data_IF_329177044961
#
_entry.id   IF_329177044961
#
_cell.length_a   1.000
_cell.length_b   1.000
_cell.length_c   1.000
_cell.angle_alpha   90.00
_cell.angle_beta   90.00
_cell.angle_gamma   90.00
#
_symmetry.space_group_name_H-M   'P 1'
#
loop_
_entity.id
_entity.type
_entity.pdbx_description
1 polymer ?
#
# COMPACT_ATOMS: atom_id res chain seq x y z
N UNK A 1 -2.52 14.76 9.99
CA UNK A 1 -1.37 13.64 10.74
C UNK A 1 -2.03 12.66 10.10
N UNK A 2 -1.38 11.98 9.37
CA UNK A 2 -0.90 10.48 9.62
C UNK A 2 0.66 9.95 8.99
N UNK A 3 1.77 10.50 9.36
CA UNK A 3 2.97 10.21 8.66
C UNK A 3 3.23 9.05 10.12
N UNK A 4 3.28 9.48 11.13
CA UNK A 4 2.99 8.54 12.62
C UNK A 4 2.35 7.40 12.65
N UNK A 5 1.21 7.62 12.29
CA UNK A 5 0.15 6.54 12.36
C UNK A 5 0.39 5.23 11.52
N UNK A 6 0.58 5.68 10.11
CA UNK A 6 0.97 4.52 9.20
C UNK A 6 1.61 3.73 9.49
N UNK A 7 3.17 4.48 9.82
CA UNK A 7 4.03 2.94 10.29
C UNK A 7 3.92 2.18 11.42
N UNK A 8 3.20 2.86 12.39
CA UNK A 8 2.50 2.38 13.89
C UNK A 8 1.54 0.88 13.42
N UNK A 9 0.92 1.53 12.45
CA UNK A 9 -0.26 0.34 11.93
C UNK A 9 0.83 -0.39 11.20
N UNK A 10 1.59 -0.17 10.43
CA UNK A 10 2.73 -0.84 9.98
C UNK A 10 3.52 -1.69 10.74
N UNK A 11 3.61 -1.95 11.25
CA UNK A 11 4.56 -1.70 12.39
C UNK A 11 3.76 -3.42 13.46
N UNK A 12 2.75 -3.06 13.67
CA UNK A 12 1.64 -4.01 14.08
C UNK A 12 1.25 -5.16 13.18
N UNK A 13 0.87 -4.83 12.26
CA UNK A 13 0.71 -5.74 10.75
C UNK A 13 1.93 -6.92 11.10
N UNK A 14 2.99 -6.37 11.11
CA UNK A 14 4.40 -6.71 10.94
C UNK A 14 4.16 -8.28 12.30
N UNK A 15 3.66 -8.06 12.94
CA UNK A 15 3.26 -9.05 14.22
C UNK A 15 2.05 -9.60 14.17
N UNK A 16 1.14 -9.14 13.61
CA UNK A 16 -0.54 -10.12 13.65
C UNK A 16 -0.85 -10.28 12.35
N UNK A 17 -0.28 -9.91 11.57
CA UNK A 17 -1.06 -10.21 9.87
C UNK A 17 -1.57 -8.60 9.46
N UNK A 18 -1.80 -8.21 7.82
CA UNK A 18 -2.55 -7.28 7.60
C UNK A 18 -3.30 -7.60 7.40
N UNK A 19 -3.88 -9.12 7.06
CA UNK A 19 -5.63 -8.77 6.97
C UNK A 19 -6.51 -8.55 8.11
N UNK A 20 -5.46 -8.72 9.35
CA UNK A 20 -6.20 -8.21 10.91
C UNK A 20 -6.54 -6.71 10.88
N UNK A 21 -5.47 -6.02 10.67
CA UNK A 21 -4.62 -4.31 10.94
C UNK A 21 -4.71 -3.47 10.13
N UNK A 22 -5.25 -4.25 8.44
CA UNK A 22 -5.68 -3.29 7.66
C UNK A 22 -7.15 -2.79 7.82
N UNK A 23 -7.78 -3.43 7.44
CA UNK A 23 -9.51 -2.79 7.87
C UNK A 23 -9.50 -1.72 9.05
N UNK A 24 -8.80 -2.29 10.04
CA UNK A 24 -8.86 -1.02 10.98
C UNK A 24 -8.60 -0.07 11.06
N UNK A 25 -7.40 0.20 10.02
CA UNK A 25 -6.30 0.81 9.63
C UNK A 25 -7.74 1.93 8.71
N UNK A 26 -8.11 1.14 8.14
CA UNK A 26 -9.13 1.76 7.02
C UNK A 26 -10.44 1.89 7.19
N UNK A 27 -10.67 1.51 8.43
CA UNK A 27 -12.11 2.18 8.93
C UNK A 27 -11.76 3.71 9.70
N UNK A 28 -10.23 3.20 10.61
CA UNK A 28 -10.02 4.90 11.23
C UNK A 28 -10.21 5.38 10.23
N UNK A 29 -9.28 5.61 9.17
CA UNK A 29 -9.00 6.33 8.20
C UNK A 29 -10.62 6.82 7.50
N UNK A 30 -11.30 6.16 7.33
CA UNK A 30 -12.46 6.85 6.47
C UNK A 30 -13.26 7.34 7.47
N UNK A 31 -13.29 7.05 9.03
CA UNK A 31 -13.94 7.86 10.20
C UNK A 31 -12.78 9.28 10.41
N UNK A 32 -11.82 9.34 10.08
CA UNK A 32 -11.04 10.43 10.55
C UNK A 32 -11.35 11.78 9.27
N UNK A 33 -11.66 10.86 8.08
CA UNK A 33 -11.73 11.57 6.98
C UNK A 33 -13.08 12.08 6.66
N UNK A 34 -14.12 11.38 7.16
CA UNK A 34 -15.97 11.80 7.40
C UNK A 34 -16.21 12.95 7.79
N UNK A 35 -15.27 13.20 9.01
CA UNK A 35 -15.29 14.45 10.15
C UNK A 35 -14.66 15.55 9.28
N UNK A 36 -15.41 16.91 8.66
CA UNK A 36 -15.47 17.88 8.20
C UNK A 36 -13.73 18.78 8.36
N UNK A 37 -13.32 18.61 8.94
CA UNK A 37 -11.53 18.63 8.96
C UNK A 37 -10.74 17.50 7.97
N UNK A 38 -11.35 17.12 7.17
CA UNK A 38 -10.26 16.00 5.76
C UNK A 38 -10.81 16.72 5.02
N UNK A 39 -10.84 18.78 4.55
CA UNK A 39 -10.49 18.94 3.53
C UNK A 39 -9.65 18.68 2.72
N UNK A 40 -9.79 17.98 1.26
CA UNK A 40 -8.37 18.05 0.48
C UNK A 40 -7.79 19.03 0.04
N UNK A 41 -8.73 20.28 0.04
CA UNK A 41 -8.13 21.29 -0.62
C UNK A 41 -6.79 21.62 -0.03
N UNK A 42 -5.43 21.88 -0.48
CA UNK A 42 -4.34 23.02 0.14
C UNK A 42 -3.65 21.79 1.11
N UNK A 43 -3.40 20.33 0.57
CA UNK A 43 -2.71 19.54 1.74
C UNK A 43 -1.05 19.92 1.81
N UNK A 44 -0.98 20.27 2.68
CA UNK A 44 0.97 20.53 2.52
C UNK A 44 1.34 18.98 3.06
N UNK A 45 2.67 18.67 2.08
CA UNK A 45 3.38 17.55 2.74
C UNK A 45 4.63 17.93 2.83
N UNK A 46 5.00 17.43 3.91
CA UNK A 46 6.10 17.94 4.91
C UNK A 46 7.28 16.86 4.26
N UNK A 47 8.70 17.52 4.08
CA UNK A 47 9.67 16.38 3.73
C UNK A 47 9.27 15.82 2.15
N UNK A 48 8.31 16.30 1.30
CA UNK A 48 8.28 15.78 -0.20
C UNK A 48 8.97 15.28 -0.87
N UNK A 49 10.42 16.04 -1.02
CA UNK A 49 11.36 15.68 -1.63
C UNK A 49 12.18 14.28 -0.99
N UNK A 50 12.16 14.15 0.44
CA UNK A 50 13.12 13.10 0.87
C UNK A 50 12.02 11.63 0.76
N UNK A 51 10.32 11.84 0.49
CA UNK A 51 9.70 10.29 0.71
C UNK A 51 10.43 9.29 -0.67
N UNK A 52 10.76 9.74 -1.79
CA UNK A 52 10.84 8.66 -2.43
C UNK A 52 11.98 8.21 -1.99
N UNK A 53 13.50 8.63 -1.71
CA UNK A 53 14.68 8.11 -1.43
C UNK A 53 14.66 7.02 0.40
N UNK A 54 13.42 7.61 1.00
CA UNK A 54 13.72 6.95 2.44
C UNK A 54 12.57 5.99 1.84
N UNK A 55 11.50 6.03 1.33
CA UNK A 55 11.11 4.97 0.84
C UNK A 55 11.64 3.79 0.29
N UNK A 56 12.97 4.33 -0.57
CA UNK A 56 13.31 3.15 -1.48
C UNK A 56 14.26 2.51 -0.53
N UNK A 57 15.31 2.96 0.01
CA UNK A 57 16.35 2.76 1.04
C UNK A 57 15.65 2.05 2.10
N UNK A 58 14.53 2.51 2.77
CA UNK A 58 13.70 2.11 4.48
C UNK A 58 13.08 0.89 3.51
N UNK A 59 12.27 0.42 2.17
CA UNK A 59 11.41 -0.42 2.47
C UNK A 59 12.11 -1.49 1.58
N UNK A 60 11.58 -0.64 -0.23
CA UNK A 60 12.04 -1.39 -1.06
C UNK A 60 13.34 -2.15 -1.54
N UNK A 61 14.41 -1.77 -1.09
CA UNK A 61 15.63 -2.58 -0.79
C UNK A 61 15.37 -3.30 0.28
N UNK A 62 15.17 -3.25 1.45
CA UNK A 62 15.19 -4.50 2.17
C UNK A 62 14.03 -5.63 1.82
N UNK A 63 13.27 -5.52 1.13
CA UNK A 63 12.29 -6.14 1.03
C UNK A 63 12.61 -6.75 -0.62
N UNK A 64 13.69 -6.16 -1.10
CA UNK A 64 14.26 -6.77 -2.35
C UNK A 64 15.18 -7.75 -1.78
N UNK A 65 15.91 -7.43 -1.26
CA UNK A 65 17.01 -8.51 -0.04
C UNK A 65 16.07 -9.49 0.51
N UNK A 66 15.18 -9.52 0.98
CA UNK A 66 14.88 -10.71 1.88
C UNK A 66 14.18 -11.36 0.43
N UNK A 67 13.83 -11.07 -1.02
CA UNK A 67 13.14 -12.02 -1.99
C UNK A 67 14.46 -12.65 -2.73
N UNK A 68 15.77 -11.87 -2.20
CA UNK A 68 16.91 -12.46 -2.84
C UNK A 68 16.93 -13.69 -2.81
N UNK A 69 17.23 -15.10 -3.92
CA UNK A 69 17.75 -16.12 -3.65
C UNK A 69 19.26 -16.12 -2.77
N UNK A 70 19.46 -16.64 -1.65
CA UNK A 70 20.85 -16.74 -1.07
C UNK A 70 20.94 -17.94 -0.81
N UNK A 71 22.31 -18.46 -1.52
CA UNK A 71 22.82 -19.75 -0.94
C UNK A 71 23.10 -20.06 0.09
N UNK A 72 22.71 -19.18 0.97
CA UNK A 72 23.30 -19.42 2.64
C UNK A 72 21.83 -19.53 3.46
N UNK A 73 21.71 -19.98 4.05
CA UNK A 73 20.27 -20.11 4.93
C UNK A 73 20.47 -19.31 6.05
N UNK A 74 21.16 -19.05 7.16
CA UNK A 74 21.61 -18.39 7.74
C UNK A 74 21.40 -16.78 7.40
N UNK A 75 22.14 -16.43 6.33
CA UNK A 75 22.27 -15.13 5.04
C UNK A 75 20.56 -14.44 5.18
N UNK A 76 19.92 -16.14 4.76
CA UNK A 76 18.58 -15.68 4.80
C UNK A 76 18.01 -15.46 5.38
N UNK A 77 18.18 -15.95 6.24
CA UNK A 77 17.35 -15.76 7.83
C UNK A 77 17.24 -14.62 8.81
N UNK A 78 18.93 -14.06 8.65
CA UNK A 78 19.38 -12.59 8.91
C UNK A 78 18.41 -11.76 8.05
N UNK A 79 18.24 -11.62 6.96
CA UNK A 79 18.28 -10.90 5.61
C UNK A 79 15.87 -10.53 6.23
N UNK A 80 15.51 -11.30 6.04
CA UNK A 80 14.39 -12.10 6.73
C UNK A 80 14.06 -11.00 8.23
N UNK A 81 15.05 -11.15 9.09
CA UNK A 81 14.92 -10.69 10.19
C UNK A 81 15.32 -8.99 10.04
N UNK A 82 15.92 -8.85 9.26
CA UNK A 82 16.34 -7.46 9.10
C UNK A 82 14.78 -6.52 8.34
N UNK A 83 14.24 -7.41 7.71
CA UNK A 83 13.29 -6.80 6.70
C UNK A 83 11.44 -6.39 7.59
N UNK A 84 11.79 -7.73 8.89
CA UNK A 84 10.62 -7.45 9.72
C UNK A 84 10.69 -5.91 10.03
N UNK A 85 11.57 -5.24 10.72
CA UNK A 85 11.34 -3.66 10.46
C UNK A 85 11.31 -2.66 9.63
N UNK A 86 11.36 -3.11 8.14
CA UNK A 86 11.20 -2.49 7.68
C UNK A 86 10.31 -1.40 7.72
N UNK A 87 8.83 -1.24 7.58
CA UNK A 87 8.01 0.28 8.11
C UNK A 87 8.37 0.96 9.03
N UNK A 88 9.47 0.36 9.60
CA UNK A 88 9.81 1.83 10.62
C UNK A 88 11.05 2.60 10.31
N UNK A 89 12.01 2.03 8.96
CA UNK A 89 13.12 2.43 8.24
C UNK A 89 13.07 3.99 7.57
N UNK A 90 11.88 4.12 7.00
CA UNK A 90 11.07 5.07 6.39
C UNK A 90 11.32 6.46 7.07
N UNK A 91 10.61 5.88 8.19
CA UNK A 91 10.78 6.99 9.54
C UNK A 91 11.58 7.27 10.09
N UNK A 92 12.59 6.20 10.66
CA UNK A 92 13.63 6.66 10.98
C UNK A 92 15.13 7.15 10.17
N UNK A 93 14.67 7.49 8.66
CA UNK A 93 15.59 8.28 8.27
C UNK A 93 15.15 9.56 8.05
N UNK A 94 13.67 9.82 7.65
CA UNK A 94 13.51 10.80 8.42
C UNK A 94 13.60 11.93 9.40
N UNK A 95 13.29 11.12 10.38
CA UNK A 95 14.56 11.08 11.83
C UNK A 95 15.69 11.88 11.87
N UNK A 96 16.36 10.97 11.49
CA UNK A 96 17.86 11.35 11.01
C UNK A 96 18.36 12.21 10.54
N UNK A 97 17.24 12.44 9.59
CA UNK A 97 17.75 13.04 8.36
C UNK A 97 17.19 15.30 9.02
N UNK A 98 16.24 15.30 10.08
CA UNK A 98 15.80 15.88 11.13
C UNK A 98 16.83 16.28 11.68
N UNK A 99 17.38 15.79 12.08
CA UNK A 99 18.66 15.78 13.27
C UNK A 99 19.79 16.32 12.76
N UNK A 100 19.97 16.26 11.42
CA UNK A 100 20.77 16.69 10.55
C UNK A 100 20.81 17.55 9.66
N UNK A 101 19.48 18.51 9.88
CA UNK A 101 18.84 19.82 9.36
C UNK A 101 18.63 19.85 8.16
N UNK A 102 18.45 18.82 6.53
CA UNK A 102 18.43 18.40 5.59
C UNK A 102 16.40 18.05 5.36
N UNK A 103 15.58 18.10 6.18
CA UNK A 103 14.24 18.11 6.31
C UNK A 103 13.53 19.79 6.12
N UNK A 104 12.78 19.51 5.32
CA UNK A 104 11.94 20.27 4.36
C UNK A 104 10.59 21.19 5.46
N UNK A 105 10.14 22.45 5.36
CA UNK A 105 9.14 22.35 6.05
C UNK A 105 8.03 21.86 5.13
N UNK A 106 7.01 21.88 5.72
CA UNK A 106 5.53 21.42 4.82
C UNK A 106 4.87 22.83 3.83
N UNK A 107 4.51 21.79 2.60
CA UNK A 107 4.72 23.30 1.50
C UNK A 107 3.18 22.55 0.73
N UNK A 108 2.58 23.61 0.24
CA UNK A 108 1.50 23.46 -0.61
C UNK A 108 1.61 23.44 -2.56
N UNK A 109 3.28 23.34 -2.69
CA UNK A 109 3.60 23.81 -4.11
C UNK A 109 3.45 22.46 -5.14
N UNK A 110 3.84 22.72 -6.17
CA UNK A 110 3.13 21.41 -6.98
C UNK A 110 4.44 20.30 -7.11
N UNK A 111 5.58 21.02 -6.93
CA UNK A 111 6.68 20.33 -6.60
C UNK A 111 6.70 19.20 -5.44
N UNK A 112 6.29 19.93 -4.47
CA UNK A 112 5.65 18.99 -3.14
C UNK A 112 4.72 17.45 -3.64
N UNK A 113 3.85 17.53 -4.32
CA UNK A 113 2.69 16.91 -4.85
C UNK A 113 3.39 15.82 -5.85
N UNK A 114 3.98 16.00 -6.78
CA UNK A 114 4.94 15.62 -7.62
C UNK A 114 5.38 14.65 -7.05
N UNK A 115 6.09 14.74 -6.16
CA UNK A 115 7.19 13.64 -5.32
C UNK A 115 5.92 12.52 -4.58
N UNK A 116 4.79 12.98 -4.04
CA UNK A 116 4.23 12.01 -3.74
C UNK A 116 3.44 10.94 -5.08
N UNK A 117 3.30 11.79 -5.86
CA UNK A 117 2.91 11.32 -7.16
C UNK A 117 3.83 10.38 -8.27
N UNK A 118 5.48 10.84 -7.74
CA UNK A 118 6.29 9.78 -7.92
C UNK A 118 6.27 8.48 -7.36
N UNK A 119 6.07 8.54 -6.01
CA UNK A 119 6.07 7.57 -5.23
C UNK A 119 4.84 6.89 -5.74
N UNK A 120 3.83 7.02 -5.76
CA UNK A 120 2.77 6.10 -6.38
C UNK A 120 3.33 5.63 -7.60
N UNK A 121 3.44 6.31 -8.59
CA UNK A 121 4.26 5.66 -9.86
C UNK A 121 5.41 4.58 -9.62
N UNK A 122 6.09 4.64 -8.18
CA UNK A 122 7.14 3.63 -8.23
C UNK A 122 5.98 2.42 -7.77
N UNK A 123 5.31 2.83 -7.06
CA UNK A 123 4.99 1.36 -6.21
C UNK A 123 3.65 0.96 -6.91
N UNK A 124 3.25 1.16 -7.71
CA UNK A 124 2.62 1.09 -8.86
C UNK A 124 2.88 0.25 -9.51
N UNK A 125 4.64 0.30 -10.52
CA UNK A 125 5.44 -0.29 -11.30
C UNK A 125 5.24 -1.41 -10.48
N UNK A 126 6.39 -1.42 -9.16
CA UNK A 126 6.60 -1.87 -8.70
C UNK A 126 5.87 -3.63 -8.03
N UNK A 127 4.18 -2.93 -8.11
CA UNK A 127 3.18 -3.65 -7.86
C UNK A 127 2.42 -4.87 -9.05
N UNK A 128 2.47 -4.46 -10.13
CA UNK A 128 2.76 -4.25 -11.71
C UNK A 128 3.38 -5.57 -12.19
N UNK A 129 4.90 -5.57 -11.91
CA UNK A 129 5.69 -6.45 -12.21
C UNK A 129 5.78 -7.46 -11.29
N UNK A 130 5.19 -7.19 -9.71
CA UNK A 130 4.76 -8.33 -8.85
C UNK A 130 3.63 -9.24 -9.52
N UNK A 131 2.71 -8.73 -10.17
CA UNK A 131 1.39 -9.33 -10.48
C UNK A 131 1.57 -10.19 -11.70
N UNK A 132 2.52 -9.52 -12.28
CA UNK A 132 2.41 -10.14 -13.68
C UNK A 132 3.88 -11.41 -13.14
N UNK A 133 4.79 -11.56 -12.49
CA UNK A 133 5.94 -11.90 -12.12
C UNK A 133 5.29 -13.48 -11.34
N UNK A 134 3.89 -13.15 -10.53
CA UNK A 134 3.09 -14.22 -9.85
C UNK A 134 2.32 -14.90 -10.83
N UNK A 135 1.53 -14.24 -11.98
CA UNK A 135 0.99 -15.22 -13.00
C UNK A 135 1.81 -15.65 -14.22
N UNK A 136 2.78 -15.13 -14.71
CA UNK A 136 4.02 -15.90 -15.34
C UNK A 136 4.47 -17.03 -14.86
N UNK A 137 5.20 -17.05 -13.23
CA UNK A 137 5.36 -18.48 -12.69
C UNK A 137 4.44 -19.37 -12.54
N UNK A 138 3.50 -19.25 -12.28
CA UNK A 138 2.46 -19.92 -12.28
C UNK A 138 1.43 -20.55 -13.29
N UNK A 139 1.89 -19.83 -14.44
CA UNK A 139 1.77 -20.17 -15.73
C UNK A 139 2.20 -20.81 -16.35
N UNK A 140 3.77 -20.82 -16.27
CA UNK A 140 4.69 -21.55 -16.76
C UNK A 140 5.26 -22.55 -16.26
N UNK A 141 5.05 -22.59 -15.00
CA UNK A 141 5.63 -23.76 -14.05
C UNK A 141 4.49 -25.22 -14.35
N UNK A 142 5.76 -26.10 -14.52
CA UNK A 142 5.09 -27.93 -14.69
C UNK A 142 4.96 -27.90 -13.64
N UNK A 143 5.03 -27.12 -11.98
CA UNK A 143 4.70 -27.69 -10.65
C UNK A 143 3.37 -27.05 -10.23
N UNK A 144 2.35 -28.10 -9.77
CA UNK A 144 0.98 -27.84 -9.45
C UNK A 144 1.19 -27.04 -7.86
N UNK A 145 2.35 -27.35 -7.46
CA UNK A 145 2.47 -26.53 -5.89
C UNK A 145 2.19 -24.96 -6.80
N UNK A 146 2.99 -24.32 -7.21
CA UNK A 146 2.91 -23.15 -7.92
C UNK A 146 1.98 -22.86 -9.22
N UNK A 147 0.81 -23.30 -8.97
CA UNK A 147 -0.20 -22.52 -9.83
C UNK A 147 -1.27 -21.64 -9.36
N UNK A 148 -1.98 -20.76 -9.69
CA UNK A 148 -2.93 -19.63 -8.88
C UNK A 148 -3.81 -20.16 -7.52
N UNK A 149 -4.23 -21.05 -7.90
CA UNK A 149 -4.89 -21.54 -6.86
C UNK A 149 -4.40 -21.91 -5.79
N UNK A 150 -3.18 -22.81 -5.95
CA UNK A 150 -2.22 -23.18 -4.83
C UNK A 150 -1.40 -22.06 -4.13
N UNK A 151 -1.30 -21.30 -4.59
CA UNK A 151 -0.22 -19.98 -4.53
C UNK A 151 -1.39 -18.78 -3.44
N UNK A 152 -2.76 -18.70 -3.99
CA UNK A 152 -3.47 -18.03 -3.73
C UNK A 152 -4.67 -18.05 -2.80
N UNK A 153 -5.53 -19.30 -2.56
CA UNK A 153 -6.38 -20.04 -1.95
C UNK A 153 -5.67 -21.07 -0.84
N UNK A 154 -6.72 -20.45 0.51
CA UNK A 154 -6.01 -21.71 1.79
C UNK A 154 -6.41 -22.93 1.31
N UNK A 155 -5.49 -23.62 1.31
CA UNK A 155 -5.56 -25.22 1.53
C UNK A 155 -5.86 -25.60 3.16
N UNK A 156 -6.98 -26.14 3.51
CA UNK A 156 -7.16 -26.73 4.87
C UNK A 156 -6.19 -27.88 5.54
N UNK A 157 -6.60 -28.61 4.31
CA UNK A 157 -5.40 -29.84 4.59
C UNK A 157 -3.86 -29.23 5.20
N UNK A 158 -3.10 -28.40 4.32
CA UNK A 158 -1.96 -27.51 4.68
C UNK A 158 -1.65 -27.36 6.19
N UNK A 159 -2.39 -26.77 6.72
CA UNK A 159 -2.89 -25.77 8.07
C UNK A 159 -2.18 -26.78 9.21
N UNK A 160 -2.59 -28.11 9.47
CA UNK A 160 -1.72 -29.51 10.30
C UNK A 160 -0.63 -30.29 9.97
N UNK A 161 -0.04 -29.99 8.93
CA UNK A 161 0.89 -30.84 8.13
C UNK A 161 1.99 -30.50 8.63
N UNK A 162 2.67 -29.18 8.01
CA UNK A 162 4.12 -29.30 9.42
C UNK A 162 3.93 -27.44 9.50
N UNK A 163 4.68 -27.01 9.68
CA UNK A 163 5.28 -25.43 10.10
C UNK A 163 5.35 -24.87 9.13
N UNK A 164 5.92 -25.12 7.58
CA UNK A 164 6.26 -24.65 6.80
C UNK A 164 4.68 -24.80 5.74
N UNK A 165 4.19 -25.38 5.89
CA UNK A 165 2.66 -25.41 5.32
C UNK A 165 1.80 -24.40 5.84
N UNK A 166 1.66 -24.53 7.27
CA UNK A 166 0.96 -23.99 8.40
C UNK A 166 0.66 -22.37 8.09
N UNK A 167 2.48 -21.96 7.94
CA UNK A 167 2.74 -20.64 8.00
C UNK A 167 2.52 -20.47 6.63
N UNK A 168 2.74 -21.00 5.32
CA UNK A 168 1.55 -20.80 4.12
C UNK A 168 0.43 -20.64 3.85
N UNK A 169 -0.20 -21.49 4.61
CA UNK A 169 -1.61 -21.37 5.04
C UNK A 169 -2.20 -19.86 5.68
N UNK A 170 -1.35 -19.42 6.23
CA UNK A 170 -1.65 -18.31 7.33
C UNK A 170 -1.28 -17.14 6.33
N UNK A 171 -0.10 -17.41 5.26
CA UNK A 171 -0.05 -16.38 4.51
C UNK A 171 -1.15 -16.14 3.27
N UNK A 172 -2.03 -16.76 2.87
CA UNK A 172 -3.18 -16.97 2.29
C UNK A 172 -3.92 -15.99 2.41
N UNK A 173 -4.27 -16.35 3.77
CA UNK A 173 -5.08 -15.88 4.50
C UNK A 173 -5.07 -14.17 4.78
N UNK A 174 -3.67 -14.12 5.04
CA UNK A 174 -3.33 -12.97 4.89
C UNK A 174 -3.33 -11.58 3.64
N UNK A 175 -2.96 -12.73 2.59
CA UNK A 175 -3.46 -12.09 1.39
C UNK A 175 -4.82 -11.95 1.19
N UNK A 176 -5.70 -12.50 1.22
CA UNK A 176 -7.18 -12.36 0.67
C UNK A 176 -7.34 -11.19 1.55
N UNK A 177 -7.49 -11.56 2.75
CA UNK A 177 -8.04 -10.24 3.94
C UNK A 177 -7.27 -8.98 3.12
N UNK A 178 -5.85 -8.67 3.07
CA UNK A 178 -5.01 -7.56 2.95
C UNK A 178 -6.03 -7.12 1.60
N UNK A 179 -6.24 -7.77 0.76
CA UNK A 179 -6.42 -7.51 -0.81
C UNK A 179 -7.65 -7.05 -0.98
N UNK A 180 -8.63 -7.95 0.29
CA UNK A 180 -9.78 -7.46 -0.12
C UNK A 180 -10.33 -5.69 1.27
N UNK A 181 -9.56 -5.64 1.99
CA UNK A 181 -9.76 -4.49 2.98
C UNK A 181 -8.83 -3.62 2.17
N UNK A 182 -7.70 -3.44 1.09
CA UNK A 182 -7.24 -2.44 0.04
C UNK A 182 -8.52 -2.09 -0.76
N UNK A 183 -9.22 -2.86 -1.42
CA UNK A 183 -10.00 -2.79 -2.89
C UNK A 183 -11.20 -2.01 -2.13
N UNK A 184 -11.74 -2.84 -0.68
CA UNK A 184 -12.77 -1.86 0.07
C UNK A 184 -12.16 -0.19 0.25
N UNK A 185 -11.14 -0.20 0.80
CA UNK A 185 -10.58 1.11 1.35
C UNK A 185 -10.18 2.10 -0.01
N UNK A 186 -10.71 1.51 -1.44
CA UNK A 186 -9.69 2.00 -2.74
C UNK A 186 -11.22 2.99 -2.66
N UNK A 187 -11.64 1.74 -3.20
CA UNK A 187 -13.07 2.04 -3.16
C UNK A 187 -13.81 2.84 -2.37
N UNK A 188 -14.06 2.98 -1.34
CA UNK A 188 -14.76 3.90 -0.56
C UNK A 188 -13.88 5.17 -0.63
N UNK A 189 -12.49 5.54 -1.11
CA UNK A 189 -11.60 6.81 -1.13
C UNK A 189 -12.40 7.50 -2.30
N UNK A 190 -12.21 6.62 -3.66
CA UNK A 190 -12.45 7.21 -4.98
C UNK A 190 -14.33 7.71 -4.65
N UNK A 191 -15.24 6.71 -4.32
CA UNK A 191 -16.63 7.09 -3.65
C UNK A 191 -17.05 9.03 -3.32
N UNK A 192 -15.96 8.45 -1.91
CA UNK A 192 -16.40 9.45 -1.01
C UNK A 192 -15.39 11.07 -2.09
N UNK A 193 -14.35 10.82 -2.60
CA UNK A 193 -13.49 12.29 -3.31
C UNK A 193 -15.04 12.60 -4.27
N UNK A 194 -15.89 11.37 -4.89
CA UNK A 194 -16.72 11.90 -5.73
C UNK A 194 -17.76 12.60 -5.28
N UNK A 195 -18.22 12.17 -4.10
CA UNK A 195 -19.29 12.96 -3.09
C UNK A 195 -18.97 14.44 -2.25
N UNK A 196 -17.74 14.37 -2.16
CA UNK A 196 -16.99 15.81 -1.64
C UNK A 196 -16.31 16.64 -2.61
N UNK A 197 -16.39 16.25 -4.18
CA UNK A 197 -16.45 17.05 -5.44
C UNK A 197 -18.01 17.39 -5.80
N UNK A 198 -19.03 17.09 -5.01
CA UNK A 198 -20.51 17.54 -5.61
C UNK A 198 -20.95 16.37 -7.03
N UNK A 199 -20.45 15.75 -7.30
CA UNK A 199 -20.51 14.51 -8.21
C UNK A 199 -21.04 13.26 -7.79
N UNK A 200 -21.34 13.15 -6.09
CA UNK A 200 -22.11 11.69 -5.32
C UNK A 200 -23.16 11.01 -6.13
N UNK A 201 -22.86 10.62 -7.33
CA UNK A 201 -24.24 9.93 -7.98
C UNK A 201 -23.47 8.21 -8.37
N UNK A 202 -24.76 7.75 -7.89
CA UNK A 202 -24.81 5.82 -8.14
C UNK A 202 -23.48 5.52 -9.15
N UNK A 203 -24.10 6.25 -10.06
CA UNK A 203 -23.36 6.30 -11.75
C UNK A 203 -22.09 6.18 -11.75
N UNK A 204 -21.29 7.38 -10.65
CA UNK A 204 -20.19 7.52 -10.54
C UNK A 204 -19.46 6.46 -9.31
N UNK A 205 -19.86 6.13 -8.45
CA UNK A 205 -19.93 4.68 -7.66
C UNK A 205 -19.43 3.81 -8.70
N UNK A 206 -20.37 3.54 -9.27
CA UNK A 206 -20.27 1.99 -10.08
C UNK A 206 -19.53 2.08 -11.19
N UNK A 207 -19.26 3.32 -11.95
CA UNK A 207 -18.17 3.48 -12.55
C UNK A 207 -16.86 3.43 -12.06
N UNK A 208 -16.46 3.86 -10.88
CA UNK A 208 -15.82 3.71 -9.74
C UNK A 208 -15.12 2.17 -9.95
N UNK A 209 -16.09 1.60 -8.98
CA UNK A 209 -16.22 -0.26 -8.80
C UNK A 209 -15.93 -0.89 -10.06
N UNK A 210 -15.84 -0.62 -11.65
CA UNK A 210 -16.02 -1.24 -12.62
C UNK A 210 -14.39 -0.53 -13.04
N UNK A 211 -13.75 0.29 -13.26
CA UNK A 211 -12.55 0.95 -13.57
C UNK A 211 -11.54 -0.05 -12.24
N UNK A 212 -11.75 0.41 -10.84
CA UNK A 212 -11.18 -0.64 -10.09
C UNK A 212 -10.98 -1.96 -9.93
N UNK A 213 -11.55 -3.04 -10.28
CA UNK A 213 -11.86 -3.91 -10.88
C UNK A 213 -11.02 -3.84 -12.26
N UNK A 214 -11.48 -3.50 -13.62
CA UNK A 214 -10.19 -3.82 -14.52
C UNK A 214 -8.94 -2.97 -14.20
N UNK A 215 -8.59 -2.48 -13.55
CA UNK A 215 -7.56 -2.18 -12.90
C UNK A 215 -6.76 -3.07 -12.30
N UNK A 216 -7.35 -3.91 -11.10
CA UNK A 216 -6.68 -5.06 -10.22
C UNK A 216 -6.23 -6.06 -11.38
N UNK A 217 -7.39 -6.26 -12.39
CA UNK A 217 -7.33 -7.79 -13.25
C UNK A 217 -5.77 -7.49 -14.09
N UNK A 218 -5.64 -6.33 -14.59
CA UNK A 218 -4.28 -5.61 -15.34
C UNK A 218 -3.40 -5.76 -14.85
N UNK A 219 -3.25 -5.11 -13.82
CA UNK A 219 -1.84 -4.40 -13.16
C UNK A 219 -1.71 -5.03 -11.65
N UNK A 220 -3.06 -5.76 -11.31
CA UNK A 220 -3.01 -6.20 -9.39
C UNK A 220 -3.11 -5.17 -9.01
N UNK A 221 -3.67 -5.70 -7.35
CA UNK A 221 -4.29 -4.60 -6.79
C UNK A 221 -3.62 -3.59 -5.82
N UNK A 222 -2.34 -3.73 -5.95
CA UNK A 222 -1.34 -3.01 -5.31
C UNK A 222 -1.31 -1.48 -6.48
N UNK A 223 -1.28 -1.51 -7.80
CA UNK A 223 -1.46 -1.00 -8.70
C UNK A 223 -2.95 -0.46 -9.01
N UNK A 224 -3.88 -0.75 -9.22
CA UNK A 224 -4.96 -0.14 -8.55
C UNK A 224 -5.48 0.91 -7.63
N UNK A 225 -4.57 0.18 -6.07
CA UNK A 225 -4.48 1.24 -5.02
C UNK A 225 -3.51 2.40 -5.75
N UNK A 226 -2.57 2.55 -5.96
CA UNK A 226 -1.53 3.28 -6.33
C UNK A 226 -2.07 4.20 -7.43
N UNK A 227 -3.22 3.45 -8.26
CA UNK A 227 -3.51 4.70 -9.55
C UNK A 227 -4.50 5.43 -8.79
N UNK A 228 -5.30 5.17 -7.93
CA UNK A 228 -6.38 5.35 -7.18
C UNK A 228 -5.80 6.54 -6.47
N UNK A 229 -4.62 6.72 -5.76
CA UNK A 229 -4.49 7.74 -4.89
C UNK A 229 -3.56 8.76 -6.13
N UNK A 230 -2.81 7.98 -7.05
CA UNK A 230 -2.04 9.07 -7.79
C UNK A 230 -3.20 10.43 -8.55
N UNK A 231 -4.43 9.38 -9.07
CA UNK A 231 -5.77 10.53 -9.24
C UNK A 231 -6.16 11.21 -8.17
N UNK A 232 -6.00 10.53 -7.26
CA UNK A 232 -6.99 11.64 -6.30
C UNK A 232 -6.19 12.86 -5.91
N UNK A 233 -4.71 12.62 -5.71
CA UNK A 233 -3.71 13.60 -5.21
C UNK A 233 -3.90 14.45 -6.73
N UNK A 234 -4.01 14.60 -7.66
CA UNK A 234 -4.36 15.33 -9.05
C UNK A 234 -5.80 16.02 -8.55
N UNK A 235 -6.58 15.14 -8.19
CA UNK A 235 -7.83 16.15 -7.52
C UNK A 235 -8.00 17.02 -6.70
N UNK A 236 -7.24 16.60 -5.70
CA UNK A 236 -6.70 17.66 -4.25
C UNK A 236 -5.87 19.11 -4.55
N UNK A 237 -5.42 18.98 -5.70
CA UNK A 237 -4.44 20.57 -6.22
C UNK A 237 -5.87 20.85 -6.95
N UNK A 238 -6.97 20.62 -7.43
CA UNK A 238 -7.81 21.37 -8.10
C UNK A 238 -9.09 21.45 -7.85
N UNK A 239 -9.54 20.97 -6.19
CA UNK A 239 -10.56 21.25 -5.59
C UNK A 239 -10.39 22.62 -5.43
N UNK A 240 -11.89 24.01 -5.58
CA UNK A 240 -11.34 24.91 -4.33
C UNK A 240 -11.98 24.59 -3.12
N UNK A 241 -11.31 25.52 -2.12
CA UNK A 241 -11.98 25.72 -1.40
C UNK A 241 -13.65 25.98 -0.73
N UNK A 242 -14.62 24.86 -0.77
CA UNK A 242 -15.81 24.91 -0.47
C UNK A 242 -15.87 25.97 0.59
N UNK A 243 -16.01 26.89 1.00
CA UNK A 243 -16.07 27.79 2.57
C UNK A 243 -17.31 27.08 2.72
N UNK A 244 -17.34 26.70 4.30
CA UNK A 244 -18.10 25.97 4.98
C UNK A 244 -19.07 27.22 4.99
N UNK A 245 -20.85 27.46 4.95
CA UNK A 245 -21.78 28.31 5.16
C UNK A 245 -22.11 27.95 6.31
#
# INVERSE_FOLDING_TARGET
MPGNSASVFATVYQCVGAAVILPLYCITFVWAAGKDGYNPSGREVRNSGMLLPVVVLGYVVPTALMFYPWNNLDFFQWSAAFWQAAPLYPNLFVYLASLAGTTSPASKNSNSVNHVKGLYVLTGALSVASHFALLYISAASGNPALSLSSVLLPDETARMKDTAHGLFWIFQWDFLGTFGAVLLWTWVSVVEMHRVSGNGHLTKSLAATVAIGIATVLGGPGAALSAAWYWRETKMVFTPRVKAA
#
